data_IF_162015792639
#
_entry.id   IF_162015792639
#
_cell.length_a   1.000
_cell.length_b   1.000
_cell.length_c   1.000
_cell.angle_alpha   90.00
_cell.angle_beta   90.00
_cell.angle_gamma   90.00
#
_symmetry.space_group_name_H-M   'P 1'
#
loop_
_entity.id
_entity.type
_entity.pdbx_description
1 polymer ?
#
# COMPACT_ATOMS: atom_id res chain seq x y z
N UNK A 1 18.62 -12.59 8.87
CA UNK A 1 17.21 -11.64 8.66
C UNK A 1 17.11 -11.88 6.74
N UNK A 2 16.09 -12.02 6.16
CA UNK A 2 15.58 -12.14 4.93
C UNK A 2 15.43 -10.59 4.69
N UNK A 3 16.58 -10.33 3.50
CA UNK A 3 16.94 -9.15 3.08
C UNK A 3 15.27 -8.44 2.54
N UNK A 4 14.81 -7.49 2.76
CA UNK A 4 13.58 -6.63 2.31
C UNK A 4 14.16 -5.15 1.50
N UNK A 5 12.87 -5.04 0.34
CA UNK A 5 13.22 -4.34 -0.57
C UNK A 5 12.95 -2.87 0.00
N UNK A 6 13.44 -2.04 -0.68
CA UNK A 6 13.41 -0.41 0.34
C UNK A 6 11.52 -0.25 0.16
N UNK A 7 10.75 -0.74 -0.81
CA UNK A 7 9.05 -0.52 -1.10
C UNK A 7 8.84 -1.25 -0.18
N UNK A 8 9.45 -2.13 0.21
CA UNK A 8 8.54 -3.52 0.89
C UNK A 8 9.06 -2.75 2.55
N UNK A 9 9.90 -2.06 2.52
CA UNK A 9 9.86 -1.68 4.17
C UNK A 9 8.83 -0.19 4.55
N UNK A 10 9.10 0.41 3.11
CA UNK A 10 8.19 1.51 3.21
C UNK A 10 6.89 1.13 3.13
N UNK A 11 5.83 0.12 2.56
CA UNK A 11 4.79 0.41 2.46
C UNK A 11 4.42 -1.06 3.61
N UNK A 12 5.42 -1.81 4.73
CA UNK A 12 5.18 -2.42 5.81
C UNK A 12 5.14 -1.33 6.76
N UNK A 13 5.61 -0.15 7.31
CA UNK A 13 5.65 0.41 7.76
C UNK A 13 4.36 1.31 7.84
N UNK A 14 4.11 2.31 7.08
CA UNK A 14 2.57 2.71 6.14
C UNK A 14 1.42 1.99 6.70
N UNK A 15 1.57 0.46 6.22
CA UNK A 15 0.26 -0.74 6.67
C UNK A 15 0.51 -0.27 8.43
N UNK A 16 1.19 -0.59 9.03
CA UNK A 16 1.51 -0.40 10.19
C UNK A 16 0.93 0.66 11.14
N UNK A 17 0.79 1.86 10.41
CA UNK A 17 0.19 2.82 10.52
C UNK A 17 -0.99 2.85 10.48
N UNK A 18 -1.77 2.80 8.98
CA UNK A 18 -2.61 2.68 8.54
C UNK A 18 -3.52 1.46 8.98
N UNK A 19 -3.33 0.79 9.61
CA UNK A 19 -4.02 -0.38 10.57
C UNK A 19 -4.80 0.35 11.80
N UNK A 20 -3.83 1.29 12.09
CA UNK A 20 -4.09 2.25 13.89
C UNK A 20 -4.70 3.78 13.24
N UNK A 21 -4.86 3.79 11.85
CA UNK A 21 -5.72 5.15 11.50
C UNK A 21 -6.56 5.11 10.40
N UNK A 22 -8.07 5.26 9.94
CA UNK A 22 -8.61 5.04 9.00
C UNK A 22 -8.42 6.37 8.60
N UNK A 23 -8.01 7.41 8.78
CA UNK A 23 -7.96 8.34 7.82
C UNK A 23 -6.78 8.46 7.47
N UNK A 24 -5.68 7.33 6.54
CA UNK A 24 -4.76 6.69 6.06
C UNK A 24 -5.17 5.90 4.64
N UNK A 25 -5.43 6.71 3.54
CA UNK A 25 -5.15 6.15 2.15
C UNK A 25 -4.15 5.88 1.85
N UNK A 26 -4.08 4.63 1.31
CA UNK A 26 -3.11 4.26 -0.11
C UNK A 26 -3.71 4.92 -1.44
N UNK A 27 -3.32 5.10 -1.88
CA UNK A 27 -3.25 5.31 -3.43
C UNK A 27 -2.61 4.84 -4.10
N UNK A 28 -2.28 3.88 -5.08
CA UNK A 28 -1.44 3.07 -6.15
C UNK A 28 -1.80 3.45 -7.66
N UNK A 29 -0.79 3.20 -8.23
CA UNK A 29 -1.27 2.88 -9.38
C UNK A 29 -0.79 1.49 -9.94
N UNK A 30 -1.07 0.86 -11.15
CA UNK A 30 -0.73 -0.56 -11.42
C UNK A 30 0.74 -1.19 -11.11
N UNK A 31 1.38 -1.11 -10.34
CA UNK A 31 2.15 -2.55 -10.20
C UNK A 31 2.09 -2.84 -8.88
N UNK A 32 2.60 -4.23 -8.57
CA UNK A 32 2.91 -5.52 -7.65
C UNK A 32 3.84 -5.20 -6.83
N UNK A 33 3.44 -5.45 -5.20
CA UNK A 33 4.44 -5.78 -4.24
C UNK A 33 3.85 -6.36 -3.43
N UNK A 34 4.46 -7.78 -3.04
CA UNK A 34 4.01 -8.76 -1.72
C UNK A 34 3.36 -7.79 -0.45
N UNK A 35 3.64 -6.57 0.03
CA UNK A 35 3.64 -5.63 0.76
C UNK A 35 1.87 -4.61 0.44
N UNK A 36 2.09 -4.64 -1.14
CA UNK A 36 1.23 -3.72 -1.21
C UNK A 36 -0.31 -4.66 -1.04
N UNK A 37 -0.40 -6.07 -1.30
CA UNK A 37 -1.26 -7.14 -1.66
C UNK A 37 -1.89 -6.86 0.00
N UNK A 38 -1.34 -6.87 1.14
CA UNK A 38 -1.70 -6.63 2.33
C UNK A 38 -2.69 -5.77 2.45
N UNK A 39 -2.53 -4.67 1.59
CA UNK A 39 -3.14 -3.50 1.68
C UNK A 39 -4.52 -3.86 1.36
N UNK A 40 -4.28 -4.57 0.45
CA UNK A 40 -5.65 -4.71 -0.40
C UNK A 40 -6.46 -5.92 0.38
N UNK A 41 -6.15 -6.62 1.22
CA UNK A 41 -6.62 -7.81 1.46
C UNK A 41 -7.17 -7.22 2.83
N UNK A 42 -6.53 -6.34 4.06
CA UNK A 42 -6.86 -6.32 4.99
C UNK A 42 -7.07 -5.27 5.29
N UNK A 43 -7.10 -4.10 4.82
CA UNK A 43 -7.37 -2.37 4.74
C UNK A 43 -8.43 -2.03 3.00
N UNK A 44 -8.95 -2.78 2.79
CA UNK A 44 -9.38 -2.73 1.60
C UNK A 44 -10.00 -1.64 1.48
N UNK A 45 -10.70 -1.11 2.73
CA UNK A 45 -11.36 0.46 2.92
C UNK A 45 -10.77 1.39 2.37
N UNK A 46 -9.19 1.22 2.81
CA UNK A 46 -7.96 2.49 2.89
C UNK A 46 -7.03 1.96 1.73
N UNK A 47 -7.75 1.39 0.72
CA UNK A 47 -6.89 1.07 -0.78
C UNK A 47 -7.36 1.66 -1.71
N UNK A 48 -6.94 2.41 -2.68
CA UNK A 48 -7.43 2.79 -3.74
C UNK A 48 -6.64 3.04 -5.12
N UNK A 49 -7.01 1.49 -6.20
CA UNK A 49 -5.93 1.11 -7.61
C UNK A 49 -6.59 2.61 -8.27
N UNK A 50 -5.92 2.93 -9.01
CA UNK A 50 -6.14 4.18 -9.90
C UNK A 50 -5.76 3.44 -11.40
N UNK A 51 -5.20 2.26 -11.37
CA UNK A 51 -4.93 1.60 -12.81
C UNK A 51 -3.35 2.62 -13.47
N UNK A 52 -3.84 2.73 -15.23
CA UNK A 52 -2.67 3.51 -15.71
C UNK A 52 -2.95 4.91 -15.68
N UNK A 53 -3.87 5.46 -14.61
CA UNK A 53 -3.95 6.91 -14.69
C UNK A 53 -3.06 7.41 -13.61
N UNK A 54 -1.74 7.52 -13.63
CA UNK A 54 -1.43 8.19 -12.50
C UNK A 54 -1.36 9.30 -12.69
N UNK A 55 -1.15 10.49 -13.95
CA UNK A 55 -1.54 12.05 -14.19
C UNK A 55 -2.93 12.14 -13.54
N UNK A 56 -3.67 11.74 -12.99
CA UNK A 56 -4.86 11.76 -12.23
C UNK A 56 -5.10 11.26 -10.43
N UNK A 57 -3.83 10.63 -10.09
CA UNK A 57 -4.01 10.41 -8.89
C UNK A 57 -3.00 11.75 -8.13
#
# INVERSE_FOLDING_TARGET
MKEITMRDAFLNELYDFASKDHRVILISADFGAPSLDKFKTDLSGQFINVGIAEQNM
#
